data_IF_690521288772
#
_entry.id   IF_690521288772
#
_cell.length_a   1.000
_cell.length_b   1.000
_cell.length_c   1.000
_cell.angle_alpha   90.00
_cell.angle_beta   90.00
_cell.angle_gamma   90.00
#
_symmetry.space_group_name_H-M   'P 1'
#
loop_
_entity.id
_entity.type
_entity.pdbx_description
1 polymer ?
#
# COMPACT_ATOMS: atom_id res chain seq x y z
N UNK A 1 28.24 -0.61 20.01
CA UNK A 1 27.59 -0.33 18.84
C UNK A 1 26.05 -0.65 18.12
N UNK A 2 25.43 0.81 18.62
CA UNK A 2 23.99 -0.18 17.68
C UNK A 2 24.04 -0.73 16.15
N UNK A 3 23.63 -1.96 16.35
CA UNK A 3 23.86 -3.18 14.47
C UNK A 3 22.45 -2.12 14.25
N UNK A 4 23.05 -1.75 12.43
CA UNK A 4 22.37 -1.49 11.81
C UNK A 4 21.06 -2.62 11.32
N UNK A 5 20.23 -1.76 10.67
CA UNK A 5 19.11 -3.26 10.83
C UNK A 5 18.01 -3.34 8.99
N UNK A 6 18.10 -4.18 8.93
CA UNK A 6 17.21 -4.21 7.39
C UNK A 6 15.62 -4.69 8.03
N UNK A 7 14.79 -4.32 7.82
CA UNK A 7 13.77 -4.77 8.12
C UNK A 7 12.33 -5.09 6.94
N UNK A 8 12.34 -6.41 7.37
CA UNK A 8 11.09 -6.87 6.23
C UNK A 8 9.81 -6.44 7.03
N UNK A 9 8.80 -7.11 5.87
CA UNK A 9 7.27 -6.99 6.28
C UNK A 9 6.01 -7.67 5.17
N UNK A 10 5.43 -8.10 5.41
CA UNK A 10 3.94 -8.58 4.68
C UNK A 10 3.89 -7.90 2.92
N UNK A 11 4.61 -6.64 2.97
CA UNK A 11 4.29 -5.85 1.57
C UNK A 11 2.90 -5.05 1.33
N UNK A 12 2.09 -5.80 3.07
CA UNK A 12 0.51 -4.48 3.11
C UNK A 12 0.79 -2.81 3.48
N UNK A 13 -0.08 -2.32 3.74
CA UNK A 13 0.32 -0.78 4.12
C UNK A 13 -0.06 -0.84 5.68
N UNK A 14 -0.91 -1.66 6.44
CA UNK A 14 -0.60 -2.26 7.81
C UNK A 14 0.55 -2.40 8.35
N UNK A 15 0.94 -3.62 7.41
CA UNK A 15 2.61 -3.93 7.67
C UNK A 15 3.72 -3.01 8.31
N UNK A 16 3.29 -2.10 6.88
CA UNK A 16 4.65 -1.00 7.51
C UNK A 16 4.30 0.02 7.88
N UNK A 17 3.07 0.58 8.04
CA UNK A 17 2.95 1.10 9.53
C UNK A 17 3.17 0.52 10.81
N UNK A 18 2.78 -0.97 10.69
CA UNK A 18 3.41 -1.96 12.65
C UNK A 18 4.97 -1.66 11.99
N UNK A 19 5.41 -1.21 10.88
CA UNK A 19 7.64 -1.15 10.75
C UNK A 19 7.48 0.04 11.41
N UNK A 20 7.00 1.33 11.03
CA UNK A 20 6.93 2.42 11.68
C UNK A 20 7.10 2.57 12.84
N UNK A 21 5.93 1.96 13.25
CA UNK A 21 6.07 2.03 15.22
C UNK A 21 6.82 1.51 15.37
N UNK A 22 7.55 0.56 15.78
CA UNK A 22 8.38 -0.48 16.18
C UNK A 22 10.09 0.40 15.68
N UNK A 23 10.09 0.89 14.45
CA UNK A 23 11.34 1.50 14.73
C UNK A 23 11.21 2.75 15.66
N UNK A 24 10.06 3.68 15.79
CA UNK A 24 10.36 4.77 16.66
C UNK A 24 10.14 4.27 18.13
N UNK A 25 9.62 3.34 18.48
CA UNK A 25 9.22 2.32 20.23
C UNK A 25 10.57 1.81 20.54
N UNK A 26 11.43 0.96 19.64
CA UNK A 26 12.67 0.44 19.61
C UNK A 26 13.66 1.51 19.14
N UNK A 27 13.62 2.68 18.76
CA UNK A 27 14.29 3.08 18.44
C UNK A 27 15.45 2.69 17.40
N UNK A 28 15.18 1.90 16.68
CA UNK A 28 16.47 0.83 15.58
C UNK A 28 16.86 2.11 14.88
N UNK A 29 18.19 1.93 14.42
CA UNK A 29 18.55 2.74 13.28
C UNK A 29 18.71 1.60 12.21
N UNK A 30 17.79 2.39 11.21
CA UNK A 30 17.38 1.53 10.09
C UNK A 30 17.96 2.33 8.70
N UNK A 31 18.51 1.19 8.25
CA UNK A 31 19.36 1.46 6.66
C UNK A 31 18.41 1.06 5.62
N UNK A 32 17.78 -0.06 5.57
CA UNK A 32 16.37 -0.40 4.75
C UNK A 32 15.69 -1.27 5.03
N UNK A 33 14.37 -1.30 4.30
CA UNK A 33 12.77 -1.68 4.59
C UNK A 33 12.44 -2.19 3.29
N UNK A 34 12.29 -3.50 3.47
CA UNK A 34 11.89 -4.34 2.23
C UNK A 34 10.57 -5.47 2.65
N UNK A 35 10.33 -5.67 1.23
CA UNK A 35 8.79 -6.60 1.12
C UNK A 35 9.64 -7.87 1.29
N UNK A 36 9.11 -8.86 2.02
CA UNK A 36 9.41 -10.22 2.47
C UNK A 36 9.76 -11.43 1.37
N UNK A 37 8.87 -10.78 -0.02
CA UNK A 37 9.00 -11.33 -0.99
C UNK A 37 10.11 -11.20 -1.84
N UNK A 38 11.16 -10.45 -1.68
CA UNK A 38 12.93 -9.95 -1.82
C UNK A 38 14.03 -10.68 -1.12
N UNK A 39 14.55 -11.39 -2.00
CA UNK A 39 15.70 -12.48 -0.70
C UNK A 39 16.69 -11.40 -1.06
N UNK A 40 16.42 -11.33 0.43
CA UNK A 40 17.89 -10.21 1.22
C UNK A 40 19.20 -10.86 0.77
N UNK A 41 19.41 -9.91 -0.12
CA UNK A 41 21.35 -9.81 -0.24
C UNK A 41 21.55 -8.88 0.71
N UNK A 42 22.26 -8.98 2.04
CA UNK A 42 22.84 -8.37 2.77
C UNK A 42 24.09 -9.30 3.71
N UNK A 43 25.08 -9.62 3.54
CA UNK A 43 25.78 -10.23 4.07
C UNK A 43 26.13 -9.61 5.76
N UNK A 44 25.48 -8.80 5.96
CA UNK A 44 26.67 -8.05 7.56
C UNK A 44 25.14 -7.16 7.80
N UNK A 45 24.28 -7.51 7.83
CA UNK A 45 22.80 -6.61 8.53
C UNK A 45 22.00 -7.27 9.06
N UNK A 46 21.76 -6.71 10.38
CA UNK A 46 20.57 -7.75 10.98
C UNK A 46 19.19 -7.70 10.51
N UNK A 47 18.53 -8.62 9.98
CA UNK A 47 17.26 -9.02 9.77
C UNK A 47 16.53 -9.10 10.26
N UNK A 48 15.67 -8.22 10.36
CA UNK A 48 14.08 -8.65 11.15
C UNK A 48 12.82 -7.89 10.50
N UNK A 49 12.20 -9.35 10.39
CA UNK A 49 10.95 -9.64 9.98
C UNK A 49 10.29 -9.23 11.34
N UNK A 50 9.08 -7.81 10.57
CA UNK A 50 7.81 -7.43 11.79
C UNK A 50 6.62 -7.97 11.04
N UNK A 51 5.90 -8.72 11.42
CA UNK A 51 4.50 -9.00 11.67
C UNK A 51 3.75 -7.79 11.92
N UNK A 52 2.32 -8.13 11.08
CA UNK A 52 1.54 -6.96 10.84
C UNK A 52 0.39 -6.91 11.68
N UNK A 53 0.17 -5.89 12.65
CA UNK A 53 -0.36 -5.45 13.96
C UNK A 53 -0.87 -4.50 13.67
N UNK A 54 -2.48 -4.32 13.24
CA UNK A 54 -3.29 -3.59 12.90
C UNK A 54 -3.99 -2.36 14.10
N UNK A 55 -3.10 -2.84 15.40
CA UNK A 55 -3.34 -2.10 16.55
C UNK A 55 -2.23 -0.96 16.57
N UNK A 56 -0.95 -1.23 16.47
CA UNK A 56 -0.12 -0.54 16.10
C UNK A 56 -0.06 0.28 14.81
N UNK A 57 -0.13 -0.22 13.34
CA UNK A 57 -0.78 0.68 12.80
C UNK A 57 -1.61 1.96 12.40
N UNK A 58 -2.87 1.55 13.03
CA UNK A 58 -3.65 2.47 13.45
C UNK A 58 -3.11 3.78 14.35
N UNK A 59 -2.42 3.17 15.51
CA UNK A 59 -1.48 4.37 16.23
C UNK A 59 -0.75 5.11 15.48
N UNK A 60 0.33 4.88 14.58
CA UNK A 60 0.73 5.71 13.62
C UNK A 60 0.19 6.40 12.69
N UNK A 61 -0.97 5.72 11.93
CA UNK A 61 -1.61 6.32 11.27
C UNK A 61 -2.57 7.51 11.96
N UNK A 62 -2.90 7.40 13.12
CA UNK A 62 -4.09 8.39 14.16
C UNK A 62 -2.68 9.55 14.11
N UNK A 63 -1.51 9.43 14.79
CA UNK A 63 -0.42 10.22 14.74
C UNK A 63 0.03 11.18 13.84
N UNK A 64 -0.23 10.41 12.61
CA UNK A 64 0.07 11.28 10.91
C UNK A 64 -0.99 12.31 11.16
N UNK A 65 -2.36 11.89 10.99
CA UNK A 65 -3.41 12.56 10.83
C UNK A 65 -3.34 13.81 11.98
N UNK A 66 -3.24 13.76 12.88
CA UNK A 66 -3.12 14.38 13.86
C UNK A 66 -2.16 15.93 13.78
N UNK A 67 -0.81 15.45 13.02
CA UNK A 67 0.44 16.46 12.38
C UNK A 67 -0.07 16.93 11.26
N UNK A 68 -0.45 16.36 10.56
CA UNK A 68 -0.67 16.65 9.02
C UNK A 68 -1.53 15.51 7.98
N UNK A 69 -2.69 16.24 8.60
CA UNK A 69 -4.07 15.40 7.61
C UNK A 69 -4.07 15.72 6.35
N UNK A 70 -3.02 16.35 5.67
CA UNK A 70 -2.78 16.18 4.20
C UNK A 70 -1.66 14.99 3.76
N UNK A 71 -0.75 14.81 4.72
CA UNK A 71 0.12 13.91 4.33
C UNK A 71 -0.29 12.49 4.35
N UNK A 72 -1.59 11.86 5.41
CA UNK A 72 -2.01 11.09 4.87
C UNK A 72 -2.49 10.45 3.19
N UNK A 73 -3.29 11.57 2.89
CA UNK A 73 -3.22 10.97 1.09
C UNK A 73 -1.90 10.82 0.25
N UNK A 74 -0.94 11.52 1.02
CA UNK A 74 0.46 11.47 0.11
C UNK A 74 0.83 10.23 0.17
N UNK A 75 0.77 9.86 1.75
CA UNK A 75 1.62 8.62 2.12
C UNK A 75 1.34 7.63 1.36
N UNK A 76 -0.32 7.30 1.58
CA UNK A 76 -1.15 6.62 1.18
C UNK A 76 -1.13 5.77 -0.60
N UNK A 77 -1.42 7.32 -1.12
CA UNK A 77 -1.51 6.99 -2.48
C UNK A 77 0.07 6.89 -3.08
N UNK A 78 1.24 7.32 -2.54
CA UNK A 78 2.47 7.19 -2.66
C UNK A 78 3.10 5.64 -2.33
N UNK A 79 2.75 4.75 -1.00
CA UNK A 79 3.17 3.63 -0.90
C UNK A 79 2.52 2.82 -2.02
N UNK A 80 0.99 2.90 -2.75
CA UNK A 80 0.54 2.44 -3.47
C UNK A 80 1.00 2.66 -5.07
N UNK A 81 2.30 3.28 -5.34
CA UNK A 81 2.49 3.63 -6.47
C UNK A 81 3.66 2.29 -6.80
N UNK A 82 3.94 1.46 -5.91
CA UNK A 82 5.17 0.71 -5.66
C UNK A 82 6.52 1.09 -6.41
N UNK A 83 6.76 1.97 -6.30
CA UNK A 83 7.91 2.77 -6.72
C UNK A 83 9.12 2.38 -5.82
N UNK A 84 10.39 1.95 -6.65
CA UNK A 84 11.44 1.29 -6.18
C UNK A 84 11.65 2.42 -4.89
N UNK A 85 11.77 1.95 -3.69
CA UNK A 85 12.37 2.19 -2.66
C UNK A 85 11.56 3.62 -2.10
N UNK A 86 10.11 3.19 -1.76
CA UNK A 86 9.05 4.32 -1.50
C UNK A 86 9.15 3.50 -0.60
N UNK A 87 9.11 2.59 0.74
CA UNK A 87 9.47 2.13 1.87
C UNK A 87 10.29 3.05 2.81
N UNK A 88 11.06 3.35 1.98
CA UNK A 88 12.78 4.44 2.95
C UNK A 88 12.09 5.62 2.55
N UNK A 89 11.69 5.94 1.71
CA UNK A 89 11.25 7.55 0.93
C UNK A 89 10.14 8.08 2.35
N UNK A 90 8.74 7.21 2.06
CA UNK A 90 8.15 7.04 3.06
C UNK A 90 8.35 7.41 4.61
N UNK A 91 9.52 6.19 5.13
CA UNK A 91 9.91 6.38 6.44
C UNK A 91 10.59 7.71 6.74
N UNK A 92 11.71 8.56 5.74
CA UNK A 92 11.94 9.34 5.82
C UNK A 92 10.96 10.77 5.99
N UNK A 93 10.12 10.58 5.22
CA UNK A 93 8.97 11.78 5.20
C UNK A 93 7.82 11.54 6.72
N UNK A 94 7.85 10.36 7.26
CA UNK A 94 7.04 9.98 8.50
C UNK A 94 8.08 10.77 9.40
N UNK A 95 9.26 10.13 9.23
CA UNK A 95 9.94 11.08 10.82
C UNK A 95 10.16 12.38 10.43
N UNK A 96 10.21 13.32 8.97
CA UNK A 96 10.09 14.36 9.18
C UNK A 96 8.55 15.47 9.69
N UNK A 97 7.28 14.89 9.98
CA UNK A 97 6.07 14.86 9.87
C UNK A 97 6.29 14.88 11.32
N UNK A 98 6.80 13.97 12.05
CA UNK A 98 6.42 13.50 13.15
C UNK A 98 7.50 13.92 14.49
N UNK A 99 8.67 15.16 13.43
CA UNK A 99 9.55 15.89 14.31
C UNK A 99 10.71 15.15 15.04
N UNK A 100 10.54 13.97 14.37
CA UNK A 100 11.89 12.49 14.91
C UNK A 100 13.33 12.60 13.70
N UNK A 101 13.21 13.29 12.42
CA UNK A 101 14.16 13.12 12.04
C UNK A 101 15.78 13.20 12.28
N UNK A 102 16.62 11.94 11.75
CA UNK A 102 17.73 12.48 11.48
C UNK A 102 18.18 13.02 10.41
N UNK A 103 19.00 14.20 10.30
CA UNK A 103 18.98 15.10 8.86
C UNK A 103 18.50 14.57 7.66
N UNK A 104 17.62 14.84 6.79
CA UNK A 104 17.07 14.45 5.06
C UNK A 104 18.32 15.91 4.74
N UNK A 105 19.16 15.20 4.48
CA UNK A 105 19.89 16.63 3.99
C UNK A 105 19.15 17.33 2.47
N UNK A 106 17.71 16.72 1.78
CA UNK A 106 16.90 17.12 0.91
C UNK A 106 15.46 16.89 0.82
N UNK A 107 15.39 17.44 1.84
CA UNK A 107 13.46 16.93 2.29
C UNK A 107 12.45 17.62 1.59
N UNK A 108 12.68 18.67 0.76
CA UNK A 108 11.93 19.45 -0.55
C UNK A 108 11.58 18.59 -1.40
N UNK A 109 13.27 17.89 -1.92
CA UNK A 109 13.02 17.09 -2.98
C UNK A 109 12.02 15.75 -2.40
N UNK A 110 12.31 15.39 -1.46
CA UNK A 110 11.62 14.01 -1.10
C UNK A 110 9.64 14.02 -1.29
N UNK A 111 9.76 15.73 -0.51
CA UNK A 111 8.17 15.79 -0.48
C UNK A 111 7.72 15.94 -1.93
N UNK A 112 8.53 16.34 -2.66
CA UNK A 112 8.27 16.53 -4.44
C UNK A 112 7.86 15.52 -4.84
N UNK A 113 9.10 14.51 -4.70
CA UNK A 113 9.05 13.05 -5.46
C UNK A 113 7.77 12.51 -5.00
N UNK A 114 6.92 12.42 -3.65
CA UNK A 114 6.21 11.54 -3.23
C UNK A 114 4.67 12.10 -3.90
N UNK A 115 4.81 13.52 -3.71
CA UNK A 115 3.87 14.25 -4.07
C UNK A 115 3.84 14.15 -6.30
N UNK A 116 4.40 14.14 -6.87
CA UNK A 116 4.24 13.35 -8.26
C UNK A 116 4.41 12.17 -8.18
N UNK A 117 4.26 11.29 -7.40
CA UNK A 117 4.08 9.50 -6.77
C UNK A 117 2.29 10.02 -6.74
N UNK A 118 2.15 10.37 -5.63
CA UNK A 118 0.56 10.58 -5.45
C UNK A 118 0.10 10.94 -6.43
N UNK A 119 -0.16 11.92 -6.98
CA UNK A 119 -0.45 12.62 -8.21
C UNK A 119 -0.27 11.50 -9.61
N UNK A 120 0.25 11.04 -9.57
CA UNK A 120 0.38 9.68 -10.70
C UNK A 120 -0.73 8.61 -10.52
N UNK A 121 -0.78 8.18 -9.48
CA UNK A 121 -1.37 6.97 -8.78
C UNK A 121 -3.20 7.42 -8.67
N UNK A 122 -3.11 8.66 -8.09
CA UNK A 122 -4.68 9.66 -8.44
C UNK A 122 -4.68 9.74 -9.68
N UNK A 123 -3.96 9.79 -10.56
CA UNK A 123 -4.53 9.97 -12.42
C UNK A 123 -4.64 8.03 -12.97
N UNK A 124 -3.93 7.41 -12.52
CA UNK A 124 -4.30 5.84 -12.54
C UNK A 124 -5.58 5.28 -12.12
N UNK A 125 -6.05 5.95 -11.11
CA UNK A 125 -7.13 5.08 -10.17
C UNK A 125 -8.49 6.40 -11.03
N UNK A 126 -8.29 7.19 -11.32
CA UNK A 126 -9.79 7.35 -12.25
C UNK A 126 -9.65 6.74 -13.50
N UNK A 127 -8.70 6.64 -13.99
CA UNK A 127 -9.09 6.18 -15.40
C UNK A 127 -9.36 4.30 -15.11
N UNK A 128 -8.80 3.98 -14.25
CA UNK A 128 -9.22 2.74 -13.67
C UNK A 128 -10.71 2.46 -13.12
N UNK A 129 -10.97 3.31 -12.60
CA UNK A 129 -12.12 3.41 -12.01
C UNK A 129 -13.77 3.52 -13.21
N UNK A 130 -13.19 4.34 -14.02
CA UNK A 130 -14.17 4.80 -15.45
C UNK A 130 -14.18 3.50 -16.04
N UNK A 131 -12.60 2.44 -16.67
CA UNK A 131 -12.99 1.31 -17.34
C UNK A 131 -13.14 0.20 -16.26
N UNK A 132 -13.45 -0.15 -15.21
CA UNK A 132 -14.20 -1.07 -14.53
C UNK A 132 -15.81 -0.72 -14.28
N UNK A 133 -16.09 0.01 -14.19
CA UNK A 133 -17.40 0.58 -14.32
C UNK A 133 -18.07 -0.02 -15.48
N UNK A 134 -17.30 0.80 -16.79
CA UNK A 134 -17.55 0.18 -18.14
C UNK A 134 -17.86 -1.44 -18.31
N UNK A 135 -17.03 -1.96 -17.83
CA UNK A 135 -16.47 -3.93 -17.55
C UNK A 135 -18.21 -4.24 -17.07
N UNK A 136 -17.93 -3.78 -15.72
CA UNK A 136 -19.60 -4.14 -14.97
C UNK A 136 -20.67 -3.96 -15.50
N UNK A 137 -20.92 -2.88 -16.04
CA UNK A 137 -21.97 -2.94 -16.72
C UNK A 137 -22.65 -3.45 -18.05
N UNK A 138 -21.17 -4.23 -19.17
CA UNK A 138 -21.45 -4.97 -19.81
C UNK A 138 -22.05 -5.99 -19.33
N UNK A 139 -21.26 -6.52 -18.07
CA UNK A 139 -21.19 -8.21 -17.94
C UNK A 139 -22.26 -8.46 -17.16
N UNK A 140 -23.24 -7.60 -16.76
CA UNK A 140 -24.22 -8.39 -15.99
C UNK A 140 -24.18 -9.40 -14.62
N UNK A 141 -22.79 -9.20 -13.69
CA UNK A 141 -22.97 -9.56 -12.74
C UNK A 141 -21.36 -10.47 -12.49
N UNK A 142 -20.41 -10.73 -13.84
CA UNK A 142 -18.97 -11.11 -13.76
C UNK A 142 -17.97 -10.53 -13.41
N UNK A 143 -16.98 -10.58 -13.42
CA UNK A 143 -15.75 -10.13 -12.71
C UNK A 143 -15.27 -9.37 -13.47
N UNK A 144 -14.92 -8.15 -12.76
CA UNK A 144 -14.60 -7.17 -13.98
C UNK A 144 -12.70 -7.02 -14.00
N UNK A 145 -12.08 -7.67 -14.50
CA UNK A 145 -10.67 -7.72 -14.28
C UNK A 145 -9.63 -6.49 -15.16
N UNK A 146 -8.97 -5.74 -14.40
CA UNK A 146 -8.22 -4.86 -14.35
C UNK A 146 -6.92 -4.86 -14.12
N UNK A 147 -6.12 -4.25 -15.45
CA UNK A 147 -4.38 -4.49 -15.00
C UNK A 147 -3.85 -3.25 -14.99
N UNK A 148 -4.16 -2.40 -13.73
CA UNK A 148 -3.25 -1.26 -13.80
C UNK A 148 -1.97 -0.76 -13.64
N UNK A 149 -1.36 -0.01 -14.04
CA UNK A 149 0.14 0.27 -13.74
C UNK A 149 0.23 0.13 -12.04
N UNK A 150 -0.61 1.13 -11.26
CA UNK A 150 -0.01 0.84 -9.71
C UNK A 150 -1.41 0.17 -8.96
N UNK A 151 -1.04 0.02 -7.71
CA UNK A 151 -1.79 -0.80 -6.81
C UNK A 151 -3.14 -0.10 -6.27
N UNK A 152 -3.80 0.19 -7.43
CA UNK A 152 -5.14 1.10 -7.18
C UNK A 152 -6.26 0.58 -6.51
N UNK A 153 -6.69 -0.45 -6.49
CA UNK A 153 -7.60 -1.49 -6.29
C UNK A 153 -8.09 -1.08 -5.53
N UNK A 154 -7.46 -0.95 -4.05
CA UNK A 154 -7.65 -0.26 -2.31
C UNK A 154 -8.51 0.87 -2.94
N UNK A 155 -8.48 1.65 -3.47
CA UNK A 155 -8.88 3.04 -3.62
C UNK A 155 -10.24 2.94 -4.93
N UNK A 156 -10.84 2.04 -5.15
CA UNK A 156 -11.89 1.94 -5.95
C UNK A 156 -13.02 1.39 -5.36
N UNK A 157 -13.33 0.84 -4.35
CA UNK A 157 -14.14 0.41 -3.81
C UNK A 157 -15.53 1.33 -3.35
N UNK A 158 -15.06 2.86 -2.48
CA UNK A 158 -15.78 3.80 -2.59
C UNK A 158 -16.65 4.28 -3.72
N UNK A 159 -15.46 4.31 -5.04
CA UNK A 159 -16.32 4.96 -6.25
C UNK A 159 -17.65 3.37 -7.22
N UNK A 160 -17.04 2.58 -6.66
CA UNK A 160 -17.48 1.61 -7.40
C UNK A 160 -18.54 1.34 -6.49
N UNK A 161 -19.16 1.03 -5.14
CA UNK A 161 -19.98 0.95 -4.52
C UNK A 161 -21.15 2.15 -4.73
N UNK A 162 -20.65 3.52 -5.01
CA UNK A 162 -21.69 4.54 -5.41
C UNK A 162 -21.90 3.92 -6.58
N UNK A 163 -21.72 3.86 -7.09
CA UNK A 163 -22.00 4.08 -8.97
C UNK A 163 -23.14 2.65 -8.81
N UNK A 164 -22.56 1.37 -8.42
CA UNK A 164 -23.11 0.29 -8.67
C UNK A 164 -24.20 -0.05 -7.37
N UNK A 165 -24.83 0.70 -6.91
CA UNK A 165 -25.91 0.31 -5.39
C UNK A 165 -26.49 -0.63 -5.58
N UNK A 166 -26.64 -1.70 -4.25
CA UNK A 166 -27.22 -2.55 -4.13
C UNK A 166 -27.03 -3.53 -5.65
N UNK A 167 -26.26 -3.71 -5.81
CA UNK A 167 -25.41 -4.46 -7.07
C UNK A 167 -24.17 -5.34 -6.39
N UNK A 168 -24.18 -6.03 -6.43
CA UNK A 168 -22.86 -7.57 -5.83
C UNK A 168 -22.00 -7.10 -7.24
N UNK A 169 -20.61 -6.83 -7.21
CA UNK A 169 -19.72 -6.82 -7.62
C UNK A 169 -18.45 -7.24 -7.23
N UNK A 170 -17.80 -7.44 -8.38
CA UNK A 170 -16.14 -7.84 -8.28
C UNK A 170 -14.96 -7.23 -8.91
N UNK A 171 -14.02 -7.09 -8.73
CA UNK A 171 -13.21 -6.54 -9.51
C UNK A 171 -11.85 -6.70 -9.39
N UNK A 172 -10.85 -7.43 -10.44
CA UNK A 172 -9.37 -8.25 -10.07
C UNK A 172 -8.56 -7.51 -10.91
N UNK A 173 -7.68 -7.17 -9.93
CA UNK A 173 -6.27 -7.07 -10.78
C UNK A 173 -5.18 -7.76 -10.87
N UNK A 174 -5.05 -8.21 -12.26
CA UNK A 174 -4.58 -9.32 -12.79
C UNK A 174 -3.55 -9.18 -13.04
N UNK A 175 -2.60 -8.03 -12.76
CA UNK A 175 -1.04 -7.82 -12.46
C UNK A 175 -0.61 -8.41 -11.19
N UNK A 176 -1.58 -8.15 -10.15
CA UNK A 176 -1.26 -8.98 -8.25
C UNK A 176 -2.29 -9.90 -8.42
N UNK A 177 -2.71 -10.55 -9.09
CA UNK A 177 -3.39 -11.29 -8.46
C UNK A 177 -4.56 -11.66 -7.62
N UNK A 178 -5.29 -10.32 -7.20
CA UNK A 178 -6.18 -10.39 -6.36
C UNK A 178 -7.46 -9.37 -6.47
N UNK A 179 -7.91 -9.21 -5.87
CA UNK A 179 -9.14 -8.87 -6.31
C UNK A 179 -10.11 -8.33 -4.82
N UNK A 180 -11.01 -7.59 -5.50
CA UNK A 180 -12.28 -6.92 -4.15
C UNK A 180 -13.38 -7.35 -4.78
N UNK A 181 -14.34 -7.92 -3.51
CA UNK A 181 -15.67 -8.17 -4.35
C UNK A 181 -16.45 -6.99 -2.96
N UNK A 182 -17.35 -6.68 -3.53
CA UNK A 182 -18.50 -6.07 -2.65
C UNK A 182 -19.68 -7.37 -2.60
N UNK A 183 -20.30 -7.51 -1.66
CA UNK A 183 -21.98 -8.34 -1.52
C UNK A 183 -22.90 -8.10 -0.37
N UNK A 184 -23.78 -8.31 0.16
CA UNK A 184 -24.85 -8.21 1.10
C UNK A 184 -23.48 -8.81 2.44
N UNK A 185 -22.50 -9.39 2.60
CA UNK A 185 -21.82 -9.17 3.45
C UNK A 185 -20.73 -7.57 3.74
N UNK A 186 -20.49 -7.29 3.04
CA UNK A 186 -19.56 -6.28 2.31
C UNK A 186 -18.61 -6.32 1.53
N UNK A 187 -17.52 -5.48 2.08
CA UNK A 187 -16.30 -5.57 1.29
C UNK A 187 -15.15 -6.29 1.62
N UNK A 188 -14.69 -7.16 0.62
CA UNK A 188 -13.70 -8.59 0.76
C UNK A 188 -12.64 -8.36 -0.05
N UNK A 189 -11.17 -8.97 0.38
CA UNK A 189 -10.16 -9.07 -0.30
C UNK A 189 -10.17 -10.62 -1.07
N UNK A 190 -9.77 -10.97 -2.09
CA UNK A 190 -9.87 -12.24 -2.38
C UNK A 190 -8.54 -12.17 -3.47
N UNK A 191 -8.30 -13.69 -3.19
CA UNK A 191 -7.21 -14.50 -4.25
C UNK A 191 -7.59 -15.32 -5.12
N UNK A 192 -7.36 -15.41 -6.53
CA UNK A 192 -7.98 -16.42 -7.04
C UNK A 192 -7.39 -17.68 -6.57
N UNK A 193 -8.13 -18.98 -5.98
CA UNK A 193 -7.60 -20.39 -6.28
C UNK A 193 -7.08 -20.74 -7.00
N UNK A 194 -5.76 -21.43 -7.43
CA UNK A 194 -5.24 -22.05 -8.14
C UNK A 194 -6.30 -22.94 -9.46
N UNK A 195 -6.56 -22.68 -10.47
CA UNK A 195 -7.39 -23.52 -11.33
C UNK A 195 -6.62 -24.65 -11.58
N UNK A 196 -6.96 -25.67 -10.53
CA UNK A 196 -6.74 -27.39 -10.89
C UNK A 196 -7.20 -27.65 -12.48
N UNK A 197 -6.87 -27.18 -13.27
CA UNK A 197 -6.74 -28.42 -14.86
C UNK A 197 -7.29 -29.79 -14.08
N UNK A 198 -8.10 -30.07 -13.67
CA UNK A 198 -8.16 -31.87 -14.18
C UNK A 198 -8.50 -31.67 -15.35
N UNK A 199 -7.44 -32.14 -16.39
CA UNK A 199 -7.63 -32.80 -17.42
C UNK A 199 -8.34 -34.07 -17.55
N UNK A 200 -9.61 -33.92 -18.13
CA UNK A 200 -10.12 -35.20 -18.53
C UNK A 200 -9.63 -36.24 -19.13
#
# INVERSE_FOLDING_TARGET
>A
MNSTKTLLYDGTFNGFLTLIYMIFDKKWSVIDIQKKDFQVQGLFTDVITVETNTILAKKVWYGINKKNHMAMKRIYYAFLSEDKHIEMNLYHYICHIMGTSQEVMDTEQLINQLELLSAKVGKEKRRVEAFAQFQLAQQQGEVAHIKPKYNVLPLLSKHLRQMNKGIEWQVFDDRRKYGVRYSSLGLELFTSKPMVLEAV
#
